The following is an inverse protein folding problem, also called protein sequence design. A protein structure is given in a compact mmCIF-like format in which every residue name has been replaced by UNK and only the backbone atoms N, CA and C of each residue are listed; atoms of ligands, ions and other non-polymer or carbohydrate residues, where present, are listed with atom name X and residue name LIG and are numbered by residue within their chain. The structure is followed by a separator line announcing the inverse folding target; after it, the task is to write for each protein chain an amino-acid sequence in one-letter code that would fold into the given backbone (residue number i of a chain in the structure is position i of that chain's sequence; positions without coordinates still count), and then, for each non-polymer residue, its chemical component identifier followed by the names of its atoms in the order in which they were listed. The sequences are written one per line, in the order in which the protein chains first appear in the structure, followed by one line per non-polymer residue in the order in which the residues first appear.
data_IF_706387731831
#
_entry.id   IF_706387731831
#
_cell.length_a   1.000
_cell.length_b   1.000
_cell.length_c   1.000
_cell.angle_alpha   90.00
_cell.angle_beta   90.00
_cell.angle_gamma   90.00
#
_symmetry.space_group_name_H-M   'P 1'
#
loop_
_entity.id
_entity.type
_entity.pdbx_description
1 polymer ?
#
# COMPACT_ATOMS: atom_id res chain seq x y z
N UNK A 1 -11.84 13.39 -8.61
CA UNK A 1 -12.52 12.41 -7.83
C UNK A 1 -13.93 12.26 -8.29
N UNK A 2 -14.14 11.16 -8.55
CA UNK A 2 -15.49 10.94 -9.36
C UNK A 2 -16.17 9.99 -8.69
N UNK A 3 -17.64 10.66 -9.11
CA UNK A 3 -18.31 10.46 -7.79
C UNK A 3 -20.01 9.24 -8.27
N UNK A 4 -20.03 8.42 -8.16
CA UNK A 4 -21.27 7.48 -8.65
C UNK A 4 -22.26 7.71 -8.29
N UNK A 5 -23.51 8.45 -8.96
CA UNK A 5 -24.98 8.57 -8.48
C UNK A 5 -25.66 7.37 -9.24
N UNK A 6 -26.69 6.78 -8.33
CA UNK A 6 -27.57 5.97 -8.60
C UNK A 6 -28.82 5.90 -8.25
N UNK A 7 -29.68 6.26 -8.90
CA UNK A 7 -31.05 6.79 -8.44
C UNK A 7 -31.97 6.15 -9.97
N UNK A 8 -32.55 5.72 -9.34
CA UNK A 8 -34.04 5.28 -10.88
C UNK A 8 -34.69 6.66 -11.29
N UNK A 9 -34.96 7.91 -10.25
CA UNK A 9 -35.65 9.21 -10.88
C UNK A 9 -34.80 9.88 -11.17
N UNK A 10 -34.66 10.35 -13.27
CA UNK A 10 -33.89 11.32 -13.32
C UNK A 10 -34.52 12.50 -12.85
N UNK A 11 -34.98 13.11 -12.35
CA UNK A 11 -35.27 14.58 -11.31
C UNK A 11 -34.08 14.85 -10.04
N UNK A 12 -34.35 12.99 -9.54
CA UNK A 12 -33.35 13.26 -8.21
C UNK A 12 -31.84 12.81 -8.49
N UNK A 13 -31.74 12.27 -9.96
CA UNK A 13 -30.14 12.52 -10.36
C UNK A 13 -29.55 13.82 -10.59
N UNK A 14 -30.63 14.39 -11.45
CA UNK A 14 -30.35 15.47 -12.80
C UNK A 14 -30.30 16.86 -10.76
N UNK A 15 -31.16 16.88 -10.05
CA UNK A 15 -30.66 17.56 -8.71
C UNK A 15 -29.47 17.43 -7.87
N UNK A 16 -29.30 16.00 -7.48
CA UNK A 16 -27.61 15.82 -7.59
C UNK A 16 -26.67 16.26 -7.77
N UNK A 17 -26.83 15.93 -9.06
CA UNK A 17 -25.67 17.12 -10.18
C UNK A 17 -25.90 18.32 -9.96
N UNK A 18 -26.72 18.73 -10.15
CA UNK A 18 -26.86 20.39 -9.81
C UNK A 18 -25.86 20.98 -8.77
N UNK A 19 -26.39 19.93 -7.18
CA UNK A 19 -25.58 20.79 -6.26
C UNK A 19 -24.21 20.12 -6.00
N UNK A 20 -23.77 19.44 -6.39
CA UNK A 20 -22.67 18.55 -6.09
C UNK A 20 -21.93 19.46 -7.24
N UNK A 21 -21.84 19.61 -8.46
CA UNK A 21 -21.00 21.01 -9.11
C UNK A 21 -21.24 22.09 -8.69
N UNK A 22 -22.31 22.43 -8.40
CA UNK A 22 -22.31 23.58 -7.93
C UNK A 22 -21.23 24.42 -7.01
N UNK A 23 -21.27 22.95 -5.84
CA UNK A 23 -20.13 22.71 -4.82
C UNK A 23 -18.25 22.39 -5.38
N UNK A 24 -18.49 22.29 -6.88
CA UNK A 24 -17.52 22.07 -7.22
C UNK A 24 -16.91 20.71 -7.71
N UNK A 25 -18.00 19.32 -7.12
CA UNK A 25 -17.85 18.12 -6.53
C UNK A 25 -17.00 17.34 -8.33
N UNK A 26 -16.25 16.72 -8.88
CA UNK A 26 -16.51 16.15 -10.46
C UNK A 26 -15.39 15.57 -10.53
N UNK A 27 -15.50 14.76 -11.59
CA UNK A 27 -16.29 13.89 -12.41
C UNK A 27 -17.95 13.16 -11.45
N UNK A 28 -19.31 13.23 -12.08
CA UNK A 28 -20.47 13.20 -11.50
C UNK A 28 -20.61 11.76 -13.04
N UNK A 29 -20.88 10.96 -11.90
CA UNK A 29 -21.43 9.63 -13.23
C UNK A 29 -22.97 9.09 -13.05
N UNK A 30 -23.90 9.60 -13.65
CA UNK A 30 -25.02 9.35 -12.89
C UNK A 30 -25.73 8.39 -13.79
N UNK A 31 -26.43 7.13 -13.44
CA UNK A 31 -26.80 5.93 -13.54
C UNK A 31 -28.54 5.49 -12.85
N UNK A 32 -29.06 4.86 -13.80
CA UNK A 32 -30.38 4.80 -13.43
C UNK A 32 -30.41 3.60 -12.88
N UNK A 33 -29.87 2.47 -12.20
CA UNK A 33 -29.61 1.15 -11.96
C UNK A 33 -28.69 0.56 -11.28
N UNK A 34 -28.86 -0.29 -10.01
CA UNK A 34 -28.17 -0.73 -9.26
C UNK A 34 -26.83 -1.58 -10.40
N UNK A 35 -27.34 -1.99 -11.13
CA UNK A 35 -26.77 -2.98 -11.97
C UNK A 35 -25.81 -2.16 -13.15
N UNK A 36 -26.17 -1.07 -13.26
CA UNK A 36 -25.21 -0.71 -14.46
C UNK A 36 -24.24 0.27 -13.38
N UNK A 37 -24.28 0.62 -12.22
CA UNK A 37 -23.46 1.16 -11.43
C UNK A 37 -22.43 0.35 -10.94
N UNK A 38 -23.29 -1.21 -10.43
CA UNK A 38 -22.43 -2.24 -10.52
C UNK A 38 -21.20 -2.81 -11.49
N UNK A 39 -21.82 -2.77 -12.83
CA UNK A 39 -21.40 -2.60 -13.76
C UNK A 39 -19.93 -2.29 -14.05
N UNK A 40 -19.91 -0.92 -13.68
CA UNK A 40 -19.43 0.28 -13.63
C UNK A 40 -17.71 -0.03 -12.73
N UNK A 41 -18.73 -0.37 -11.71
CA UNK A 41 -17.71 -0.58 -10.79
C UNK A 41 -16.74 -2.47 -10.87
N UNK A 42 -17.46 -3.01 -11.69
CA UNK A 42 -16.79 -4.08 -12.13
C UNK A 42 -15.34 -4.25 -12.96
N UNK A 43 -15.74 -3.30 -13.62
CA UNK A 43 -14.91 -2.96 -15.38
C UNK A 43 -13.64 -2.72 -14.87
N UNK A 44 -13.37 -2.12 -13.61
CA UNK A 44 -12.40 -2.18 -12.98
C UNK A 44 -11.24 -3.06 -13.11
N UNK A 45 -12.22 -4.10 -13.18
CA UNK A 45 -11.06 -5.53 -12.06
C UNK A 45 -10.96 -6.61 -13.44
N UNK A 46 -10.75 -5.86 -14.79
CA UNK A 46 -10.75 -6.69 -15.53
C UNK A 46 -9.31 -5.97 -16.99
N UNK A 47 -9.30 -4.57 -16.34
CA UNK A 47 -8.90 -4.42 -17.64
C UNK A 47 -7.86 -3.19 -16.92
N UNK A 48 -7.05 -2.42 -17.57
CA UNK A 48 -5.57 -1.27 -16.89
C UNK A 48 -6.48 0.19 -16.40
N UNK A 49 -7.29 0.32 -16.28
CA UNK A 49 -7.78 1.18 -15.41
C UNK A 49 -9.32 0.48 -14.65
N UNK A 50 -8.87 0.89 -13.31
CA UNK A 50 -9.18 0.87 -11.96
C UNK A 50 -10.44 2.46 -12.41
N UNK A 51 -11.60 1.67 -12.03
CA UNK A 51 -13.01 2.38 -12.03
C UNK A 51 -12.69 3.55 -11.28
N UNK A 52 -12.01 4.98 -11.60
CA UNK A 52 -11.93 6.23 -10.98
C UNK A 52 -12.86 6.88 -10.16
N UNK A 53 -13.65 6.14 -9.55
CA UNK A 53 -15.15 6.40 -8.47
C UNK A 53 -14.13 6.17 -7.21
N UNK A 54 -14.81 7.30 -6.47
CA UNK A 54 -14.14 7.78 -5.04
C UNK A 54 -15.40 7.03 -4.11
N UNK A 55 -16.20 7.74 -4.68
CA UNK A 55 -17.84 7.86 -3.86
C UNK A 55 -18.87 7.33 -4.71
N UNK A 56 -19.84 6.39 -3.98
CA UNK A 56 -21.22 6.15 -4.56
C UNK A 56 -22.36 6.69 -3.67
N UNK A 57 -22.93 7.70 -4.57
CA UNK A 57 -24.36 7.59 -3.71
C UNK A 57 -25.38 6.92 -4.01
N UNK A 58 -26.28 6.33 -3.36
CA UNK A 58 -27.28 5.25 -3.47
C UNK A 58 -28.22 5.30 -3.37
N UNK A 59 -29.49 5.34 -4.26
CA UNK A 59 -30.32 5.49 -3.57
C UNK A 59 -30.93 4.06 -3.37
N UNK A 60 -31.60 3.50 -2.27
CA UNK A 60 -32.36 2.56 -1.80
C UNK A 60 -33.91 1.65 -2.66
N UNK A 61 -34.20 2.44 -3.23
CA UNK A 61 -35.74 2.21 -3.54
C UNK A 61 -35.45 2.18 -4.95
N UNK A 62 -34.70 1.43 -5.55
CA UNK A 62 -35.08 0.92 -7.08
C UNK A 62 -35.46 -0.21 -7.97
N UNK A 63 -36.25 -0.14 -8.62
CA UNK A 63 -36.87 -1.30 -9.48
C UNK A 63 -35.86 -2.13 -9.65
N UNK A 64 -36.15 -3.71 -9.87
CA UNK A 64 -34.96 -4.45 -9.79
C UNK A 64 -33.88 -4.95 -8.73
N UNK A 65 -32.59 -4.88 -8.84
CA UNK A 65 -31.65 -4.88 -7.51
C UNK A 65 -32.43 -3.34 -6.89
N UNK A 66 -32.08 -3.78 -5.36
CA UNK A 66 -32.55 -2.99 -4.42
C UNK A 66 -30.93 -2.31 -4.10
N UNK A 67 -31.14 -0.97 -3.49
CA UNK A 67 -29.23 -0.36 -3.03
C UNK A 67 -29.28 -0.97 -1.57
N UNK A 68 -29.70 -1.87 -0.93
CA UNK A 68 -29.13 -2.84 0.14
C UNK A 68 -28.10 -3.76 -0.75
N UNK A 69 -28.83 -4.59 -1.55
CA UNK A 69 -28.38 -5.95 -2.40
C UNK A 69 -27.11 -5.28 -2.93
N UNK A 70 -26.95 -4.14 -3.52
CA UNK A 70 -26.10 -3.82 -4.26
C UNK A 70 -24.92 -2.96 -3.42
N UNK A 71 -24.94 -2.68 -2.30
CA UNK A 71 -24.20 -2.39 -0.91
C UNK A 71 -23.50 -3.76 -1.05
N UNK A 72 -24.30 -4.40 -0.34
CA UNK A 72 -23.66 -5.70 0.20
C UNK A 72 -22.75 -6.52 -1.23
N UNK A 73 -23.16 -6.34 -2.51
CA UNK A 73 -22.15 -6.71 -3.59
C UNK A 73 -20.73 -5.67 -3.82
N UNK A 74 -20.82 -4.58 -3.38
CA UNK A 74 -19.80 -3.64 -3.33
C UNK A 74 -18.88 -4.20 -2.27
N UNK A 75 -19.41 -4.37 -0.94
CA UNK A 75 -18.62 -4.54 0.13
C UNK A 75 -17.76 -5.89 0.04
N UNK A 76 -18.70 -7.05 -0.82
CA UNK A 76 -18.34 -8.01 -1.15
C UNK A 76 -17.20 -8.50 -1.74
N UNK A 77 -16.81 -7.29 -2.31
CA UNK A 77 -15.39 -7.33 -3.08
C UNK A 77 -14.21 -6.92 -2.51
N UNK A 78 -13.35 -7.06 -2.67
CA UNK A 78 -12.08 -7.00 -1.74
C UNK A 78 -11.78 -5.37 -1.89
N UNK A 79 -11.83 -4.84 -3.33
CA UNK A 79 -10.98 -4.30 -4.29
C UNK A 79 -11.72 -2.96 -3.88
N UNK A 80 -13.17 -3.16 -3.42
CA UNK A 80 -14.13 -2.24 -3.01
C UNK A 80 -14.51 -1.81 -1.80
N UNK A 81 -13.78 -2.56 -0.91
CA UNK A 81 -13.92 -2.80 0.65
C UNK A 81 -13.71 -0.87 1.20
N UNK A 82 -13.04 -0.28 0.69
CA UNK A 82 -12.36 1.53 1.13
C UNK A 82 -13.41 2.08 0.40
N UNK A 83 -14.05 1.99 -0.61
CA UNK A 83 -15.08 2.27 -1.06
C UNK A 83 -16.36 3.21 -0.31
N UNK A 84 -16.02 4.17 -0.07
CA UNK A 84 -17.59 5.16 0.50
C UNK A 84 -18.36 5.08 -0.14
N UNK A 85 -19.62 4.67 0.61
CA UNK A 85 -21.22 4.74 0.03
C UNK A 85 -22.03 5.24 0.96
N UNK A 86 -22.41 6.43 0.11
CA UNK A 86 -23.62 7.04 0.87
C UNK A 86 -25.00 7.05 0.42
N UNK A 87 -26.08 6.47 1.38
CA UNK A 87 -27.12 5.90 1.18
C UNK A 87 -28.06 7.41 1.14
N UNK A 88 -28.89 6.85 0.15
CA UNK A 88 -29.97 8.69 0.05
C UNK A 88 -31.38 7.78 -0.07
N UNK A 89 -32.11 7.90 1.10
CA UNK A 89 -33.06 6.98 1.19
C UNK A 89 -34.60 7.99 1.79
N UNK A 90 -35.90 7.54 1.53
CA UNK A 90 -37.05 8.26 2.32
C UNK A 90 -37.17 7.56 3.03
N UNK A 91 -37.14 6.57 3.22
CA UNK A 91 -37.02 5.52 4.59
C UNK A 91 -35.86 6.42 5.63
N UNK A 92 -36.56 6.44 7.00
CA UNK A 92 -35.76 7.05 8.15
C UNK A 92 -36.61 5.83 9.17
N UNK A 93 -37.05 5.11 9.09
CA UNK A 93 -36.88 4.36 10.51
C UNK A 93 -35.88 3.94 10.96
N UNK A 94 -35.64 3.27 12.36
CA UNK A 94 -33.95 3.32 13.10
C UNK A 94 -34.25 1.74 12.26
N UNK A 95 -35.03 0.89 12.06
CA UNK A 95 -34.83 -0.29 11.41
C UNK A 95 -33.97 -0.46 9.92
N UNK A 96 -34.34 0.45 9.35
CA UNK A 96 -33.52 0.96 7.80
C UNK A 96 -32.33 1.33 7.76
N UNK A 97 -32.37 2.13 8.51
CA UNK A 97 -30.70 2.94 9.08
C UNK A 97 -29.92 2.06 9.30
N UNK A 98 -30.05 0.81 10.10
CA UNK A 98 -29.58 -0.03 10.74
C UNK A 98 -28.82 -1.17 9.92
N UNK A 99 -30.20 -1.33 8.85
CA UNK A 99 -30.16 -1.99 7.75
C UNK A 99 -29.18 -1.84 6.12
N UNK A 100 -29.60 -0.21 6.27
CA UNK A 100 -28.27 0.27 5.73
C UNK A 100 -26.96 0.15 5.94
N UNK A 101 -26.24 0.70 7.45
CA UNK A 101 -25.25 0.01 7.85
C UNK A 101 -24.68 -1.33 7.69
N UNK A 102 -25.46 -2.11 8.19
CA UNK A 102 -25.33 -3.33 8.15
C UNK A 102 -25.20 -4.08 6.71
N UNK A 103 -25.52 -3.26 5.29
CA UNK A 103 -25.24 -3.98 4.26
C UNK A 103 -24.19 -3.11 3.79
N UNK A 104 -22.98 -2.17 4.27
CA UNK A 104 -22.00 -1.72 4.39
C UNK A 104 -21.69 -0.07 3.82
N UNK A 105 -23.23 0.67 3.68
CA UNK A 105 -23.00 1.72 4.05
C UNK A 105 -22.15 2.48 5.08
N UNK A 106 -21.19 3.64 4.22
CA UNK A 106 -20.22 4.36 5.06
C UNK A 106 -21.31 5.67 6.19
N UNK A 107 -22.21 6.02 4.93
CA UNK A 107 -23.20 7.31 5.79
C UNK A 107 -24.72 7.09 5.09
N UNK A 108 -25.34 7.85 5.47
CA UNK A 108 -26.86 7.78 4.98
C UNK A 108 -27.38 9.43 4.87
N UNK A 109 -28.09 9.77 3.79
CA UNK A 109 -28.39 11.30 3.52
C UNK A 109 -30.60 11.06 3.23
N UNK A 110 -30.69 11.39 4.58
CA UNK A 110 -32.60 11.17 4.13
C UNK A 110 -33.11 12.23 3.09
N UNK A 111 -34.27 11.70 2.50
CA UNK A 111 -34.75 12.61 1.37
C UNK A 111 -36.01 13.46 1.94
N UNK A 112 -36.39 14.13 1.75
CA UNK A 112 -35.76 15.73 1.04
C UNK A 112 -34.81 15.80 1.40
N UNK A 113 -33.32 16.12 0.82
CA UNK A 113 -31.82 16.39 1.58
C UNK A 113 -32.06 17.63 1.61
N UNK A 114 -30.85 18.15 2.10
CA UNK A 114 -30.59 19.42 2.37
C UNK A 114 -29.35 19.74 1.83
N UNK A 115 -29.24 20.71 0.97
CA UNK A 115 -27.80 20.58 0.07
C UNK A 115 -26.83 20.56 1.02
N UNK A 116 -26.68 21.50 1.82
CA UNK A 116 -25.37 21.83 3.08
C UNK A 116 -25.25 20.47 3.34
N UNK A 117 -26.30 19.41 3.81
CA UNK A 117 -25.83 18.31 4.66
C UNK A 117 -25.32 17.19 3.10
N UNK A 118 -25.70 17.09 2.18
CA UNK A 118 -25.62 16.30 0.66
C UNK A 118 -23.97 16.73 1.10
N UNK A 119 -23.63 18.11 0.55
CA UNK A 119 -22.60 18.65 0.55
C UNK A 119 -21.15 18.01 1.52
N UNK A 120 -22.01 18.68 2.60
CA UNK A 120 -20.78 17.95 3.81
C UNK A 120 -20.45 16.39 4.00
N UNK A 121 -21.56 15.53 4.26
CA UNK A 121 -21.28 14.14 3.69
C UNK A 121 -20.60 13.43 3.18
N UNK A 122 -20.60 14.48 1.88
CA UNK A 122 -19.55 14.28 0.47
C UNK A 122 -18.51 14.80 0.59
N UNK A 123 -17.99 15.46 1.11
CA UNK A 123 -16.95 15.97 1.62
C UNK A 123 -15.89 15.21 2.28
N UNK A 124 -16.89 14.99 3.42
CA UNK A 124 -16.09 13.80 4.47
C UNK A 124 -16.12 12.22 3.90
N UNK A 125 -16.89 12.28 3.41
CA UNK A 125 -16.80 10.80 2.50
C UNK A 125 -15.52 10.86 1.70
N UNK A 126 -15.16 11.82 1.13
CA UNK A 126 -14.27 12.02 -0.04
C UNK A 126 -12.38 12.03 0.44
N UNK A 127 -13.02 13.12 1.79
CA UNK A 127 -11.41 12.93 2.57
C UNK A 127 -11.22 11.81 3.58
N UNK A 128 -12.15 10.84 3.71
CA UNK A 128 -11.78 9.98 4.12
C UNK A 128 -11.13 8.65 3.74
N UNK A 129 -11.83 8.87 2.17
CA UNK A 129 -11.22 8.25 1.09
C UNK A 129 -9.47 8.66 0.67
N UNK A 130 -9.21 9.77 0.53
CA UNK A 130 -7.97 10.35 0.02
C UNK A 130 -7.21 9.56 1.40
N UNK A 131 -7.21 9.81 2.83
CA UNK A 131 -6.76 9.42 3.87
C UNK A 131 -6.42 7.97 3.59
N UNK A 132 -7.55 7.30 2.99
CA UNK A 132 -7.26 5.42 3.18
C UNK A 132 -6.11 5.56 2.51
N UNK A 133 -6.72 5.91 0.91
CA UNK A 133 -5.69 5.31 -0.08
C UNK A 133 -4.26 5.97 0.14
N UNK A 134 -4.29 6.95 0.47
CA UNK A 134 -2.69 7.43 0.62
C UNK A 134 -1.92 6.94 2.16
N UNK A 135 -2.83 5.97 2.52
CA UNK A 135 -2.09 5.23 3.89
C UNK A 135 -1.60 4.07 2.75
N UNK A 136 -2.67 3.74 2.06
CA UNK A 136 -2.55 2.50 1.53
C UNK A 136 -1.16 2.05 0.79
N UNK A 137 -0.99 3.73 -0.14
CA UNK A 137 -0.23 3.75 -0.91
C UNK A 137 1.64 3.90 -0.11
N UNK A 138 1.35 4.35 1.10
CA UNK A 138 2.50 4.44 2.13
C UNK A 138 3.10 2.75 3.07
N UNK A 139 1.85 2.43 3.11
CA UNK A 139 2.35 0.99 3.24
C UNK A 139 2.81 0.67 2.33
N UNK A 140 2.48 0.30 1.34
CA UNK A 140 3.00 -0.40 0.35
C UNK A 140 4.72 0.25 -0.42
N UNK A 141 5.14 1.58 -0.07
CA UNK A 141 6.38 2.12 -0.19
C UNK A 141 7.32 1.13 0.62
N UNK A 142 6.28 1.44 2.70
CA UNK A 142 7.12 0.92 3.45
C UNK A 142 7.96 -1.06 2.77
N UNK A 143 6.90 -1.69 2.22
CA UNK A 143 7.00 -2.74 2.55
C UNK A 143 8.20 -2.94 1.47
N UNK A 144 7.94 -2.07 0.33
CA UNK A 144 8.96 -2.43 -0.64
C UNK A 144 10.07 -2.16 -0.56
N UNK A 145 10.60 -0.92 0.50
CA UNK A 145 11.83 -0.36 0.85
C UNK A 145 12.62 -1.55 2.26
N UNK A 146 11.41 -2.22 2.53
CA UNK A 146 11.94 -3.39 3.91
C UNK A 146 12.90 -4.62 2.58
N UNK A 147 11.48 -4.95 1.85
CA UNK A 147 12.43 -6.09 0.91
C UNK A 147 13.60 -5.26 0.38
N UNK A 148 14.12 -4.22 -0.38
CA UNK A 148 15.36 -3.89 -0.53
C UNK A 148 16.08 -3.82 0.45
N UNK A 149 16.01 -3.74 1.65
CA UNK A 149 17.06 -3.72 3.00
C UNK A 149 17.43 -4.83 3.18
N UNK A 150 16.12 -5.94 2.91
CA UNK A 150 16.30 -7.26 3.92
C UNK A 150 17.31 -8.16 2.53
N UNK A 151 16.95 -8.19 1.02
CA UNK A 151 17.97 -8.16 -0.34
C UNK A 151 19.14 -7.29 0.16
N UNK A 152 19.56 -6.11 0.45
CA UNK A 152 20.87 -5.78 0.57
C UNK A 152 21.55 -6.60 1.69
N UNK A 153 20.84 -6.38 2.92
CA UNK A 153 21.53 -7.16 4.14
C UNK A 153 21.64 -8.54 3.61
N UNK A 154 21.08 -9.03 3.16
CA UNK A 154 21.33 -10.67 2.24
C UNK A 154 22.38 -11.09 1.63
N UNK A 155 23.26 -9.62 0.53
CA UNK A 155 24.04 -9.76 0.22
C UNK A 155 25.45 -9.19 1.22
N UNK A 156 25.17 -8.81 2.40
CA UNK A 156 26.43 -8.68 3.28
C UNK A 156 26.74 -9.41 4.33
N UNK A 157 27.50 -10.57 3.56
CA UNK A 157 27.84 -11.95 4.38
C UNK A 157 28.53 -11.24 5.81
N UNK A 158 28.03 -11.64 7.00
CA UNK A 158 28.37 -11.52 7.73
C UNK A 158 28.48 -12.99 8.59
N UNK A 159 30.09 -12.91 8.94
CA UNK A 159 30.36 -14.04 9.83
C UNK A 159 29.29 -14.17 10.62
N UNK A 160 28.11 -15.15 10.49
CA UNK A 160 27.70 -15.57 11.82
C UNK A 160 28.06 -17.06 12.15
N UNK A 161 28.96 -16.60 13.35
CA UNK A 161 29.65 -17.85 13.84
C UNK A 161 30.60 -17.72 14.92
N UNK A 162 31.18 -18.59 15.92
CA UNK A 162 32.77 -18.30 16.02
C UNK A 162 33.69 -19.59 15.41
N UNK A 163 34.65 -18.85 14.94
CA UNK A 163 35.53 -19.44 14.20
C UNK A 163 36.83 -20.08 15.09
N UNK A 164 36.97 -21.47 15.13
CA UNK A 164 37.90 -21.78 15.92
C UNK A 164 39.06 -21.93 15.34
N UNK A 165 40.15 -21.25 16.30
CA UNK A 165 41.64 -20.80 15.23
C UNK A 165 42.60 -21.23 16.13
N UNK A 166 43.49 -21.90 16.00
CA UNK A 166 44.95 -22.75 16.65
C UNK A 166 45.68 -21.63 16.96
N UNK A 167 45.54 -21.56 18.06
CA UNK A 167 46.80 -20.11 18.85
C UNK A 167 47.84 -20.37 18.33
N UNK A 168 48.59 -21.30 17.73
CA UNK A 168 50.05 -21.59 17.75
C UNK A 168 50.02 -21.12 16.34
N UNK A 169 49.55 -21.92 15.18
CA UNK A 169 49.71 -21.72 13.68
C UNK A 169 48.77 -20.97 13.17
N UNK A 170 47.66 -20.30 13.56
CA UNK A 170 46.42 -19.63 13.25
C UNK A 170 45.22 -19.82 12.26
N UNK A 171 45.99 -21.17 11.91
CA UNK A 171 44.61 -22.64 10.83
C UNK A 171 43.16 -22.42 11.62
N UNK A 172 42.27 -22.54 10.91
CA UNK A 172 41.05 -22.40 11.24
C UNK A 172 40.28 -23.87 10.78
N UNK A 173 39.39 -24.54 12.31
CA UNK A 173 38.64 -25.95 11.95
C UNK A 173 38.06 -25.46 11.46
N UNK A 174 37.58 -26.43 10.14
CA UNK A 174 36.39 -26.57 9.59
C UNK A 174 35.55 -27.86 9.88
N UNK A 175 34.40 -28.19 9.10
CA UNK A 175 33.35 -29.08 9.97
C UNK A 175 33.95 -30.46 9.92
N UNK A 176 35.08 -30.77 10.35
CA UNK A 176 35.58 -32.08 10.25
C UNK A 176 37.00 -31.97 11.46
N UNK A 177 37.63 -33.30 10.96
CA UNK A 177 39.07 -33.11 11.79
C UNK A 177 40.33 -32.49 10.79
N UNK A 178 40.17 -31.72 10.10
CA UNK A 178 41.08 -30.79 9.47
C UNK A 178 41.21 -29.27 9.54
N UNK A 179 42.54 -29.01 9.47
CA UNK A 179 43.32 -27.14 9.89
C UNK A 179 43.97 -26.99 8.62
N UNK A 180 42.83 -25.44 8.01
CA UNK A 180 43.03 -25.12 6.75
C UNK A 180 43.82 -23.50 7.10
N UNK A 181 44.33 -23.24 6.15
CA UNK A 181 44.74 -21.68 6.41
C UNK A 181 43.61 -20.95 6.50
N UNK A 182 43.72 -19.61 7.26
CA UNK A 182 42.50 -18.48 7.15
C UNK A 182 42.07 -18.13 5.58
N UNK A 183 42.64 -18.00 4.83
CA UNK A 183 43.01 -17.59 3.87
C UNK A 183 42.32 -18.59 2.58
N UNK A 184 42.85 -19.81 2.55
CA UNK A 184 42.21 -20.68 1.83
C UNK A 184 40.93 -21.17 2.27
N UNK A 185 40.14 -20.89 3.41
CA UNK A 185 38.80 -20.89 4.20
C UNK A 185 37.92 -20.23 3.61
N UNK A 186 38.27 -18.77 3.50
CA UNK A 186 37.87 -17.53 2.82
C UNK A 186 37.19 -17.39 1.52
N UNK A 187 38.53 -18.06 0.90
CA UNK A 187 38.60 -18.22 -0.55
C UNK A 187 37.55 -19.06 -0.86
N UNK A 188 37.04 -20.55 -0.42
CA UNK A 188 36.28 -21.62 -0.58
C UNK A 188 34.65 -21.24 -0.16
N UNK A 189 34.63 -20.53 1.22
CA UNK A 189 33.40 -19.74 0.71
C UNK A 189 32.90 -18.96 -0.08
N UNK A 190 33.49 -18.74 -1.14
CA UNK A 190 32.75 -17.82 -2.47
C UNK A 190 32.94 -16.28 -2.07
N UNK A 191 33.19 -15.41 -1.19
CA UNK A 191 33.14 -14.26 -0.39
C UNK A 191 34.17 -13.33 -0.10
N UNK A 192 35.27 -13.21 -0.39
CA UNK A 192 36.12 -12.33 -0.30
C UNK A 192 37.58 -12.59 -1.42
N UNK A 193 37.96 -11.49 -1.47
CA UNK A 193 39.56 -11.77 -2.31
C UNK A 193 40.08 -11.44 -1.26
N UNK A 194 41.26 -12.11 -0.40
CA UNK A 194 42.44 -12.05 0.61
C UNK A 194 43.38 -11.50 -0.44
N UNK A 195 44.30 -10.45 -0.13
CA UNK A 195 45.64 -10.05 -0.57
C UNK A 195 46.11 -9.65 0.74
N UNK A 196 47.67 -10.42 0.54
CA UNK A 196 48.25 -10.24 1.74
C UNK A 196 49.09 -8.96 1.30
N UNK A 197 49.44 -8.10 2.32
CA UNK A 197 49.88 -6.89 2.27
C UNK A 197 50.88 -7.26 4.13
N UNK A 198 51.79 -6.55 4.10
CA UNK A 198 53.00 -6.40 5.14
C UNK A 198 52.29 -4.88 6.02
N UNK A 199 52.01 -4.90 6.95
CA UNK A 199 51.53 -3.81 8.24
C UNK A 199 52.63 -2.62 8.75
N UNK A 200 52.52 -1.66 8.69
CA UNK A 200 53.72 -1.04 8.84
C UNK A 200 54.57 -1.55 10.31
N UNK A 201 53.88 -1.98 11.33
CA UNK A 201 54.74 -2.45 12.32
C UNK A 201 55.63 -3.87 11.94
N UNK A 202 55.04 -4.45 11.13
CA UNK A 202 55.44 -5.22 10.77
C UNK A 202 57.02 -4.56 9.27
N UNK A 203 56.66 -3.93 8.60
CA UNK A 203 57.71 -3.78 8.01
C UNK A 203 59.07 -2.96 8.37
N UNK A 204 58.26 -1.96 9.69
CA UNK A 204 59.55 -1.52 10.79
C UNK A 204 60.06 -2.73 11.33
N UNK A 205 59.69 -3.93 11.88
CA UNK A 205 60.66 -4.75 12.30
C UNK A 205 61.50 -5.69 11.52
N UNK A 206 60.76 -6.05 10.07
CA UNK A 206 61.67 -6.90 9.07
C UNK A 206 62.92 -6.20 8.46
N UNK A 207 62.44 -4.44 7.94
CA UNK A 207 62.87 -3.73 7.21
C UNK A 207 63.55 -2.25 7.83
N UNK A 208 64.26 -2.35 9.25
CA UNK A 208 64.39 -0.86 9.68
C UNK A 208 64.92 -0.07 8.78
N UNK A 209 65.44 -0.58 7.96
CA UNK A 209 66.58 0.32 7.07
C UNK A 209 65.37 1.19 5.79
N UNK A 210 64.41 0.80 6.01
CA UNK A 210 63.28 1.61 5.10
C UNK A 210 62.54 2.69 6.00
N UNK A 211 63.22 3.52 6.64
CA UNK A 211 62.54 4.92 7.06
C UNK A 211 62.04 5.42 5.93
N UNK A 212 60.80 5.79 5.79
CA UNK A 212 59.65 6.85 4.51
C UNK A 212 60.13 7.60 5.33
N UNK A 213 60.84 8.80 4.34
CA UNK A 213 60.93 10.50 4.78
C UNK A 213 58.99 10.73 5.09
N UNK A 214 58.58 11.69 5.30
CA UNK A 214 57.63 12.07 5.48
C UNK A 214 57.57 13.30 4.49
N UNK A 215 56.98 13.18 3.29
CA UNK A 215 57.03 14.09 2.61
C UNK A 215 56.84 13.83 1.30
N UNK A 216 55.45 13.36 0.28
CA UNK A 216 55.31 13.57 -0.54
C UNK A 216 54.28 12.64 -1.29
N UNK A 217 52.93 12.74 -1.00
CA UNK A 217 51.99 12.57 -2.49
C UNK A 217 51.08 14.05 -2.40
N UNK A 218 50.88 14.73 -3.34
CA UNK A 218 49.82 15.66 -3.43
C UNK A 218 48.88 14.94 -4.30
#
# INVERSE_FOLDING_TARGET
MSILIVDDSHEARDLLKTILQGAGFGPLVPVATAQEGLHLLEIGKHGTQSSDIDLVLMDLEMPGLDGLEACRRIRGDDHLQSLPIIVITAHTEPGDIQSAYTAGATDYIRKPFIPAELIARTANALSLKQEIDARKIREQELLDRTRELDHAFGQITTFHGTLQICAKCKRVKTDGPHWQRIEDYLRKQGRSRVSEAVCDVCIHQTYPHLRQTPGSLA
#
